data_IF_250593400017
#
_entry.id   IF_250593400017
#
_cell.length_a   1.000
_cell.length_b   1.000
_cell.length_c   1.000
_cell.angle_alpha   90.00
_cell.angle_beta   90.00
_cell.angle_gamma   90.00
#
_symmetry.space_group_name_H-M   'P 1'
#
loop_
_entity.id
_entity.type
_entity.pdbx_description
1 polymer ?
#
# COMPACT_ATOMS: atom_id res chain seq x y z
N UNK A 1 -5.69 -5.71 -23.59
CA UNK A 1 -4.55 -5.51 -22.77
C UNK A 1 -3.93 -6.68 -22.61
N UNK A 2 -2.63 -6.92 -22.46
CA UNK A 2 -1.52 -8.46 -22.47
C UNK A 2 -1.71 -8.61 -21.09
N UNK A 3 -1.88 -9.76 -20.71
CA UNK A 3 -1.37 -10.49 -18.95
C UNK A 3 0.40 -9.98 -19.21
N UNK A 4 0.75 -9.81 -18.12
CA UNK A 4 2.04 -9.03 -17.83
C UNK A 4 2.46 -11.39 -16.98
N UNK A 5 2.65 -11.82 -17.82
CA UNK A 5 3.03 -13.24 -17.10
C UNK A 5 4.49 -12.83 -15.96
N UNK A 6 5.39 -12.29 -16.34
CA UNK A 6 6.28 -11.53 -15.32
C UNK A 6 5.19 -11.33 -13.69
N UNK A 7 4.42 -10.50 -13.64
CA UNK A 7 3.67 -10.28 -12.69
C UNK A 7 2.89 -11.33 -12.49
N UNK A 8 2.46 -11.83 -12.86
CA UNK A 8 1.42 -13.01 -12.54
C UNK A 8 1.90 -14.49 -12.01
N UNK A 9 3.50 -14.81 -12.39
CA UNK A 9 4.18 -15.69 -11.43
C UNK A 9 4.43 -14.99 -10.03
N UNK A 10 4.82 -14.04 -9.92
CA UNK A 10 5.06 -12.95 -8.88
C UNK A 10 4.01 -13.23 -7.67
N UNK A 11 2.28 -13.19 -8.76
CA UNK A 11 1.34 -13.33 -7.77
C UNK A 11 1.06 -14.61 -7.47
N UNK A 12 1.53 -15.83 -8.00
CA UNK A 12 1.10 -17.00 -7.53
C UNK A 12 1.95 -17.21 -6.63
N UNK A 13 3.31 -17.08 -6.40
CA UNK A 13 4.22 -17.56 -5.64
C UNK A 13 4.12 -16.65 -4.29
N UNK A 14 4.13 -14.91 -4.15
CA UNK A 14 3.40 -14.25 -3.14
C UNK A 14 2.76 -15.09 -2.31
N UNK A 15 1.46 -15.61 -3.24
CA UNK A 15 -0.07 -16.39 -2.31
C UNK A 15 0.64 -17.44 -2.01
N UNK A 16 1.04 -18.48 -2.85
CA UNK A 16 1.31 -19.39 -2.22
C UNK A 16 2.70 -19.24 -0.82
N UNK A 17 3.75 -18.46 -0.73
CA UNK A 17 4.51 -18.40 0.12
C UNK A 17 3.44 -17.91 1.69
N UNK A 18 2.59 -16.80 1.22
CA UNK A 18 1.74 -16.47 2.12
C UNK A 18 0.66 -17.56 3.08
N UNK A 19 0.28 -19.21 1.99
CA UNK A 19 -0.50 -19.52 2.58
C UNK A 19 0.25 -20.59 3.53
N UNK A 20 1.79 -20.36 3.69
CA UNK A 20 2.75 -21.24 3.84
C UNK A 20 2.86 -22.44 3.49
N UNK A 21 2.29 -22.63 2.00
CA UNK A 21 2.37 -24.13 1.64
C UNK A 21 3.73 -24.10 0.41
N UNK A 22 4.24 -25.84 0.47
CA UNK A 22 5.17 -25.62 -0.64
C UNK A 22 4.86 -25.89 -2.21
N UNK A 23 5.17 -26.18 -2.98
CA UNK A 23 5.02 -26.58 -4.32
C UNK A 23 4.53 -27.93 -4.39
N UNK A 24 4.80 -28.90 -4.07
CA UNK A 24 4.29 -30.33 -3.83
C UNK A 24 2.69 -30.16 -3.28
N UNK A 25 2.56 -29.95 -2.25
CA UNK A 25 1.28 -29.58 -1.87
C UNK A 25 0.19 -28.91 -2.62
N UNK A 26 0.66 -27.56 -3.14
CA UNK A 26 -0.09 -27.09 -4.62
C UNK A 26 -0.27 -28.11 -5.13
N UNK A 27 0.83 -28.89 -5.79
CA UNK A 27 0.29 -29.74 -6.90
C UNK A 27 -0.12 -31.11 -6.69
N UNK A 28 -0.43 -31.27 -5.53
CA UNK A 28 -1.20 -32.60 -5.14
C UNK A 28 -2.60 -32.06 -5.00
N UNK A 29 -3.14 -30.73 -4.41
CA UNK A 29 -4.60 -30.55 -4.49
C UNK A 29 -4.88 -29.96 -6.32
N UNK A 30 -4.12 -29.11 -6.43
CA UNK A 30 -4.22 -28.63 -8.01
C UNK A 30 -4.11 -30.05 -9.23
N UNK A 31 -3.39 -30.84 -9.31
CA UNK A 31 -3.13 -31.89 -10.56
C UNK A 31 -1.96 -31.53 -11.18
N UNK A 32 -2.04 -29.95 -10.74
CA UNK A 32 -0.81 -29.26 -11.71
C UNK A 32 0.75 -29.78 -11.44
N UNK A 33 1.64 -30.31 -12.31
CA UNK A 33 3.19 -31.26 -11.26
C UNK A 33 3.66 -30.09 -10.98
N UNK A 34 4.83 -30.47 -10.13
CA UNK A 34 5.10 -29.57 -9.49
C UNK A 34 6.57 -29.23 -10.41
N UNK A 35 7.00 -29.35 -11.45
CA UNK A 35 7.69 -28.85 -12.56
C UNK A 35 7.02 -27.94 -12.94
N UNK A 36 5.89 -28.05 -13.53
CA UNK A 36 4.94 -27.18 -13.96
C UNK A 36 5.12 -25.45 -13.17
N UNK A 37 4.23 -26.02 -12.00
CA UNK A 37 4.40 -24.81 -11.12
C UNK A 37 5.37 -24.11 -10.79
N UNK A 38 6.68 -24.60 -11.06
CA UNK A 38 8.14 -24.24 -10.62
C UNK A 38 8.09 -23.36 -12.00
N UNK A 39 7.82 -24.57 -13.15
CA UNK A 39 8.27 -22.78 -14.14
C UNK A 39 7.70 -21.99 -14.58
N UNK A 40 6.11 -22.50 -14.07
CA UNK A 40 5.22 -20.83 -13.76
C UNK A 40 5.52 -19.92 -12.97
N UNK A 41 5.99 -19.85 -11.39
CA UNK A 41 6.68 -19.04 -10.48
C UNK A 41 8.08 -18.45 -10.76
N UNK A 42 8.40 -19.00 -11.70
CA UNK A 42 9.65 -18.77 -12.36
C UNK A 42 9.92 -18.08 -13.60
N UNK A 43 8.72 -17.74 -13.80
CA UNK A 43 8.08 -17.00 -15.55
C UNK A 43 8.94 -17.91 -16.64
N UNK A 44 9.23 -19.06 -17.06
CA UNK A 44 9.37 -20.09 -17.85
C UNK A 44 7.94 -20.50 -18.60
N UNK A 45 7.03 -20.42 -17.52
CA UNK A 45 5.62 -21.10 -18.23
C UNK A 45 4.37 -20.25 -18.40
N UNK A 46 3.93 -19.84 -19.55
CA UNK A 46 3.08 -19.38 -18.96
C UNK A 46 1.42 -20.07 -18.81
N UNK A 47 0.67 -19.12 -17.71
CA UNK A 47 -0.20 -20.17 -17.33
C UNK A 47 -1.66 -19.94 -18.26
N UNK A 48 -1.86 -21.28 -18.03
CA UNK A 48 -3.36 -21.18 -18.81
C UNK A 48 -4.37 -20.60 -18.21
N UNK A 49 -5.93 -20.56 -18.43
CA UNK A 49 -6.75 -20.35 -17.70
C UNK A 49 -7.09 -21.39 -17.11
N UNK A 50 -7.38 -22.45 -17.16
CA UNK A 50 -7.57 -23.66 -16.27
C UNK A 50 -6.70 -23.48 -14.78
N UNK A 51 -5.24 -23.63 -15.23
CA UNK A 51 -4.66 -23.33 -14.31
C UNK A 51 -4.66 -22.24 -13.66
N UNK A 52 -4.60 -20.77 -14.03
CA UNK A 52 -5.13 -19.52 -13.43
C UNK A 52 -6.43 -19.97 -12.22
N UNK A 53 -7.56 -20.74 -12.66
CA UNK A 53 -8.75 -20.97 -12.03
C UNK A 53 -8.75 -21.90 -10.84
N UNK A 54 -7.66 -22.44 -11.38
CA UNK A 54 -7.48 -24.38 -10.26
C UNK A 54 -6.35 -23.00 -8.53
N UNK A 55 -5.74 -22.47 -9.19
CA UNK A 55 -4.39 -21.87 -8.48
C UNK A 55 -5.28 -20.40 -7.52
N UNK A 56 -5.85 -19.61 -8.35
CA UNK A 56 -6.56 -18.92 -7.91
C UNK A 56 -7.41 -19.17 -6.52
N UNK A 57 -8.35 -20.37 -6.65
CA UNK A 57 -9.26 -20.61 -5.70
C UNK A 57 -8.08 -21.82 -4.81
N UNK A 58 -7.06 -22.52 -4.50
CA UNK A 58 -6.35 -22.91 -3.98
C UNK A 58 -5.74 -22.05 -3.29
N UNK A 59 -4.72 -20.59 -3.81
CA UNK A 59 -4.14 -20.26 -3.20
C UNK A 59 -4.90 -18.64 -2.66
N UNK A 60 -5.93 -18.99 -2.81
CA UNK A 60 -7.08 -17.69 -2.31
C UNK A 60 -6.41 -16.21 -2.90
N UNK A 61 -6.28 -15.97 -4.14
CA UNK A 61 -5.97 -14.90 -5.37
C UNK A 61 -7.91 -14.58 -5.70
N UNK A 62 -7.63 -13.38 -5.32
CA UNK A 62 -8.94 -12.65 -6.23
C UNK A 62 -8.55 -12.81 -7.41
N UNK A 63 -9.91 -13.15 -8.57
CA UNK A 63 -9.89 -13.32 -9.98
C UNK A 63 -9.21 -11.71 -10.68
N UNK A 64 -9.41 -10.58 -10.01
CA UNK A 64 -9.08 -9.56 -10.53
C UNK A 64 -7.57 -9.35 -10.62
N UNK A 65 -6.95 -10.11 -9.81
CA UNK A 65 -5.54 -9.87 -9.45
C UNK A 65 -4.66 -9.96 -10.69
N UNK A 66 -5.34 -10.78 -11.83
CA UNK A 66 -4.65 -11.07 -13.15
C UNK A 66 -4.30 -10.02 -13.93
N UNK A 67 -5.81 -8.81 -13.93
CA UNK A 67 -5.58 -7.66 -14.24
C UNK A 67 -4.69 -6.26 -13.61
N UNK A 68 -5.30 -6.51 -12.48
CA UNK A 68 -4.75 -5.44 -11.75
C UNK A 68 -3.03 -5.68 -11.13
N UNK A 69 -2.65 -6.65 -11.32
CA UNK A 69 -1.44 -7.35 -11.21
C UNK A 69 -0.74 -7.07 -9.53
N UNK A 70 -2.19 -6.91 -8.78
CA UNK A 70 -1.87 -7.15 -7.39
C UNK A 70 -3.00 -8.11 -6.95
N UNK A 71 -2.21 -8.74 -5.27
CA UNK A 71 -3.38 -9.11 -4.57
C UNK A 71 -4.02 -8.23 -4.12
N UNK A 72 -5.46 -8.11 -3.80
CA UNK A 72 -6.22 -7.34 -2.57
C UNK A 72 -7.29 -8.67 -2.03
N UNK A 73 -7.34 -8.65 -0.73
CA UNK A 73 -8.53 -9.73 0.07
C UNK A 73 -9.66 -8.67 0.23
N UNK A 74 -9.51 -7.51 0.31
CA UNK A 74 -10.43 -6.65 0.86
C UNK A 74 -10.37 -6.87 2.62
N UNK A 75 -9.56 -7.54 3.00
CA UNK A 75 -9.57 -7.39 4.54
C UNK A 75 -8.24 -6.29 5.32
N UNK A 76 -8.69 -6.03 6.73
CA UNK A 76 -7.63 -5.08 7.27
C UNK A 76 -6.52 -5.86 7.45
N UNK A 77 -5.49 -5.34 7.44
CA UNK A 77 -3.98 -5.93 7.48
C UNK A 77 -4.17 -6.10 9.36
N UNK A 78 -3.91 -7.80 9.54
CA UNK A 78 -4.01 -7.33 10.75
C UNK A 78 -2.72 -8.41 11.49
N UNK A 79 -2.27 -7.63 12.67
CA UNK A 79 -1.19 -8.40 12.76
C UNK A 79 -0.54 -9.59 12.99
N UNK A 80 -1.59 -10.38 14.60
CA UNK A 80 -1.93 -11.30 14.42
C UNK A 80 -1.79 -12.70 13.76
N UNK A 81 -1.85 -12.55 12.41
CA UNK A 81 -1.65 -13.84 11.40
C UNK A 81 -0.62 -13.47 10.80
N UNK A 82 0.32 -12.79 10.39
CA UNK A 82 1.68 -11.76 9.52
C UNK A 82 3.12 -13.18 10.23
N UNK A 83 2.78 -14.43 10.05
CA UNK A 83 4.55 -14.93 10.23
C UNK A 83 5.03 -14.19 9.20
N UNK A 84 6.62 -14.10 9.56
CA UNK A 84 7.48 -13.29 8.98
C UNK A 84 7.82 -14.32 7.53
N UNK A 85 6.68 -14.83 6.65
CA UNK A 85 6.80 -15.63 5.49
C UNK A 85 8.14 -14.77 4.47
N UNK A 86 8.25 -14.06 4.19
CA UNK A 86 9.13 -12.86 3.33
C UNK A 86 10.55 -12.62 3.73
N UNK A 87 10.71 -13.26 4.61
CA UNK A 87 12.13 -13.26 5.61
C UNK A 87 12.40 -11.71 5.62
N UNK A 88 11.50 -10.60 6.06
CA UNK A 88 11.92 -9.44 6.26
C UNK A 88 12.83 -9.10 7.84
N UNK A 89 13.98 -8.09 7.75
CA UNK A 89 14.51 -7.68 8.34
C UNK A 89 13.72 -6.94 9.74
N UNK A 90 13.95 -7.82 10.46
CA UNK A 90 13.32 -7.33 12.34
C UNK A 90 13.21 -6.18 12.39
N UNK A 91 13.95 -5.24 12.10
CA UNK A 91 13.02 -3.25 11.37
C UNK A 91 12.16 -2.94 10.87
N UNK A 92 11.90 -4.04 9.58
CA UNK A 92 10.69 -3.89 8.83
C UNK A 92 9.82 -4.71 9.05
N UNK A 93 10.09 -5.67 9.88
CA UNK A 93 9.16 -6.82 10.43
C UNK A 93 8.35 -6.33 12.03
N UNK A 94 8.94 -5.93 12.82
CA UNK A 94 8.00 -5.23 13.84
C UNK A 94 7.71 -4.22 13.99
N UNK A 95 6.39 -4.29 14.64
CA UNK A 95 5.80 -3.03 14.24
C UNK A 95 5.43 -2.08 13.05
N UNK A 96 4.98 -3.52 11.86
CA UNK A 96 4.80 -3.21 10.87
C UNK A 96 3.04 -3.32 10.98
N UNK A 97 2.81 -1.83 11.18
CA UNK A 97 1.77 -0.52 11.08
C UNK A 97 1.48 -0.36 9.56
N UNK A 98 1.65 -0.72 8.85
CA UNK A 98 1.64 0.06 7.48
C UNK A 98 1.26 -1.01 6.56
N UNK A 99 0.64 -0.63 5.40
CA UNK A 99 0.30 -1.83 4.50
C UNK A 99 0.56 -1.61 3.26
N UNK A 100 1.32 -2.34 2.31
CA UNK A 100 1.73 -2.86 1.16
C UNK A 100 0.88 -1.24 0.20
N UNK A 101 -0.47 -1.38 0.43
CA UNK A 101 -1.89 -0.08 0.00
C UNK A 101 -0.90 1.25 0.20
N UNK A 102 -0.74 1.47 1.71
CA UNK A 102 -0.31 2.82 2.12
C UNK A 102 0.95 3.17 1.89
N UNK A 103 2.08 2.47 1.03
CA UNK A 103 3.41 3.06 0.57
C UNK A 103 3.20 2.55 -0.75
N UNK A 104 3.28 2.08 -1.47
CA UNK A 104 2.75 1.86 -3.15
C UNK A 104 2.86 3.02 -3.91
N UNK A 105 2.43 4.24 -3.31
CA UNK A 105 2.80 5.20 -4.42
C UNK A 105 4.13 5.91 -4.48
N UNK A 106 4.71 5.87 -3.05
CA UNK A 106 5.97 5.89 -3.31
C UNK A 106 6.92 5.06 -3.78
N UNK A 107 6.34 3.81 -3.86
CA UNK A 107 7.57 2.65 -4.60
C UNK A 107 7.25 2.98 -5.81
N UNK A 108 5.94 3.26 -6.55
CA UNK A 108 5.66 3.73 -7.60
C UNK A 108 6.33 5.08 -8.29
N UNK A 109 6.37 6.14 -7.72
CA UNK A 109 7.43 7.27 -7.96
C UNK A 109 8.68 6.92 -7.87
N UNK A 110 8.75 6.36 -6.74
CA UNK A 110 10.96 6.13 -7.17
C UNK A 110 11.09 5.32 -7.74
N UNK A 111 10.31 4.02 -8.84
CA UNK A 111 10.87 3.65 -9.68
C UNK A 111 10.44 3.77 -10.76
N UNK A 112 9.78 4.92 -11.16
CA UNK A 112 9.40 5.99 -12.46
C UNK A 112 10.23 7.08 -12.69
N UNK A 113 11.13 7.49 -11.26
CA UNK A 113 12.41 8.80 -11.09
C UNK A 113 13.24 7.82 -11.17
N UNK A 114 13.95 6.77 -10.54
CA UNK A 114 15.02 6.25 -10.38
C UNK A 114 15.60 4.94 -11.45
N UNK A 115 14.28 4.57 -11.58
CA UNK A 115 14.59 2.97 -12.43
C UNK A 115 14.07 1.58 -11.74
N UNK A 116 13.68 0.97 -12.41
CA UNK A 116 13.45 -0.61 -11.38
C UNK A 116 14.54 -1.56 -10.76
N UNK A 117 15.73 -1.11 -11.64
CA UNK A 117 16.89 -1.83 -10.93
C UNK A 117 17.21 -1.00 -9.96
N UNK A 118 17.70 0.04 -9.90
CA UNK A 118 17.80 0.80 -9.19
C UNK A 118 17.56 0.51 -7.61
N UNK A 119 15.77 0.10 -7.87
CA UNK A 119 14.52 -0.32 -6.85
C UNK A 119 15.45 -1.72 -6.47
N UNK A 120 15.28 -2.36 -7.01
CA UNK A 120 16.08 -4.02 -6.86
C UNK A 120 17.64 -3.72 -6.19
N UNK A 121 18.21 -2.99 -6.48
CA UNK A 121 19.26 -3.08 -6.02
C UNK A 121 19.49 -2.79 -4.11
N UNK A 122 18.68 -1.93 -4.13
CA UNK A 122 18.09 -1.10 -2.64
C UNK A 122 17.57 -2.36 -2.05
N UNK A 123 16.54 -3.21 -2.62
CA UNK A 123 15.54 -4.05 -1.88
C UNK A 123 17.14 -4.95 -1.63
N UNK A 124 17.79 -5.41 -2.46
CA UNK A 124 18.83 -6.52 -1.78
C UNK A 124 20.19 -5.91 -0.79
N UNK A 125 20.12 -4.69 -0.79
CA UNK A 125 20.96 -4.07 0.13
C UNK A 125 19.92 -4.11 1.77
N UNK A 126 18.79 -4.05 1.74
CA UNK A 126 18.61 -4.07 2.98
C UNK A 126 17.78 -5.45 3.47
N UNK A 127 17.78 -6.23 2.40
CA UNK A 127 17.21 -7.35 2.35
C UNK A 127 16.25 -7.33 2.41
N UNK A 128 15.31 -7.42 1.62
CA UNK A 128 13.87 -7.07 1.45
C UNK A 128 13.55 -7.93 0.21
N UNK A 129 12.50 -9.15 0.29
CA UNK A 129 11.85 -9.24 -0.83
C UNK A 129 11.13 -8.83 -2.25
N UNK A 130 11.14 -8.43 -2.85
CA UNK A 130 9.96 -7.36 -3.92
C UNK A 130 8.44 -8.09 -3.46
N UNK A 131 8.52 -9.60 -3.42
CA UNK A 131 7.24 -10.32 -3.53
C UNK A 131 5.93 -10.04 -2.29
N UNK A 132 7.39 -8.84 -1.58
CA UNK A 132 6.32 -8.51 -0.55
C UNK A 132 5.41 -7.27 -1.02
N UNK A 133 5.45 -6.63 -1.65
CA UNK A 133 5.05 -6.08 -2.36
C UNK A 133 3.71 -5.98 -3.55
N UNK A 134 4.19 -7.50 -3.81
CA UNK A 134 2.32 -8.11 -4.48
C UNK A 134 1.20 -7.99 -3.74
N UNK A 135 1.48 -8.25 -2.66
CA UNK A 135 -0.15 -8.06 -2.16
C UNK A 135 -0.35 -7.20 -1.16
N UNK A 136 -1.37 -6.25 -1.74
CA UNK A 136 -1.76 -4.96 -0.95
C UNK A 136 -1.96 -4.90 0.31
N UNK A 137 -2.74 -6.41 0.92
CA UNK A 137 -2.79 -6.53 2.38
C UNK A 137 -1.44 -6.87 3.26
N UNK A 138 -0.31 -7.13 2.83
CA UNK A 138 0.65 -7.33 3.55
C UNK A 138 1.03 -6.21 4.48
N UNK A 139 1.93 -5.74 5.58
CA UNK A 139 2.41 -4.98 6.12
C UNK A 139 3.99 -5.21 5.81
N UNK A 140 4.09 -3.78 6.37
CA UNK A 140 5.87 -3.21 6.52
C UNK A 140 5.51 -2.40 7.79
N UNK A 141 6.99 -1.84 8.23
CA UNK A 141 7.21 -0.86 9.28
C UNK A 141 7.44 -0.14 8.04
N UNK A 142 6.68 1.62 8.44
CA UNK A 142 6.84 2.60 7.42
C UNK A 142 8.87 2.89 7.64
N UNK A 143 8.85 2.79 8.27
CA UNK A 143 10.79 2.87 8.88
C UNK A 143 11.66 2.31 7.31
N UNK A 144 10.76 1.36 6.75
CA UNK A 144 11.43 0.91 5.40
C UNK A 144 11.29 2.10 4.13
N UNK A 145 9.86 2.67 4.36
CA UNK A 145 10.34 4.33 3.75
C UNK A 145 10.74 5.48 3.91
N UNK A 146 11.04 5.30 5.40
CA UNK A 146 12.25 6.49 5.46
C UNK A 146 12.89 5.82 4.65
N UNK A 147 13.85 5.04 5.39
CA UNK A 147 15.24 4.50 4.58
C UNK A 147 15.32 4.81 2.87
N UNK A 148 13.88 4.36 2.37
CA UNK A 148 13.96 4.20 0.89
C UNK A 148 14.30 5.71 0.49
N UNK A 149 13.43 6.88 1.38
CA UNK A 149 13.32 7.75 1.15
C UNK A 149 14.60 8.87 1.32
N UNK A 150 15.00 8.55 2.19
CA UNK A 150 16.18 9.07 2.59
C UNK A 150 17.36 8.27 1.67
N UNK A 151 17.49 7.13 0.50
CA UNK A 151 18.69 6.51 0.12
C UNK A 151 18.41 6.92 -0.80
N UNK A 152 16.97 7.25 -1.85
CA UNK A 152 17.45 8.07 -3.89
C UNK A 152 17.20 9.27 -2.82
N UNK A 153 16.58 10.34 -2.10
CA UNK A 153 16.64 11.79 -2.56
C UNK A 153 17.18 12.24 -1.24
N UNK A 154 17.83 11.45 0.02
CA UNK A 154 18.17 12.57 0.95
C UNK A 154 17.61 13.65 1.65
N UNK A 155 19.10 15.20 1.24
CA UNK A 155 18.33 15.92 1.26
C UNK A 155 16.91 17.21 0.58
N UNK A 156 16.78 16.41 -0.33
CA UNK A 156 15.67 16.62 -1.09
C UNK A 156 13.69 16.31 -0.63
N UNK A 157 14.27 15.72 0.82
CA UNK A 157 13.10 15.37 1.25
C UNK A 157 12.18 16.38 1.66
N UNK A 158 11.21 17.31 0.11
CA UNK A 158 10.51 18.28 1.22
C UNK A 158 9.03 18.33 0.56
N UNK A 159 8.28 19.23 0.69
CA UNK A 159 6.81 19.30 0.69
C UNK A 159 6.62 19.22 -0.80
N UNK A 160 7.19 19.49 -1.56
CA UNK A 160 7.19 19.40 -3.33
C UNK A 160 7.31 17.79 -3.66
N UNK A 161 8.30 16.95 -3.49
CA UNK A 161 8.72 15.86 -3.22
C UNK A 161 7.44 15.17 -2.95
N UNK A 162 6.67 15.43 -1.94
CA UNK A 162 5.81 14.83 -1.81
C UNK A 162 4.26 15.11 -2.20
N UNK A 163 4.01 16.36 -2.79
CA UNK A 163 3.10 16.46 -3.62
C UNK A 163 3.48 15.70 -4.72
N UNK A 164 4.86 16.03 -5.30
CA UNK A 164 4.92 15.30 -6.60
C UNK A 164 4.61 13.30 -6.37
N UNK A 165 4.83 12.47 -5.36
CA UNK A 165 4.50 11.56 -5.11
C UNK A 165 3.13 11.30 -4.90
N UNK A 166 2.47 12.46 -4.49
CA UNK A 166 0.88 12.20 -3.99
C UNK A 166 -0.01 12.16 -5.41
N UNK A 167 0.85 12.58 -6.14
CA UNK A 167 0.03 12.36 -7.59
C UNK A 167 -0.28 10.91 -8.15
N UNK A 168 0.36 9.51 -7.64
CA UNK A 168 -0.10 8.27 -7.46
C UNK A 168 -1.19 7.88 -6.60
N UNK A 169 -1.59 8.83 -5.90
CA UNK A 169 -2.47 8.73 -4.84
C UNK A 169 -4.08 7.94 -5.33
N UNK A 170 -4.11 8.21 -6.24
CA UNK A 170 -5.31 8.06 -6.99
C UNK A 170 -5.85 6.95 -7.93
N UNK A 171 -4.63 5.53 -8.31
CA UNK A 171 -3.98 4.98 -8.87
C UNK A 171 -5.01 3.84 -8.39
N UNK A 172 -6.06 3.61 -9.05
CA UNK A 172 -7.08 2.86 -8.70
C UNK A 172 -6.48 0.96 -8.07
N UNK A 173 -5.38 0.16 -9.03
CA UNK A 173 -4.96 -0.58 -8.67
C UNK A 173 -4.19 -0.62 -7.25
N UNK A 174 -3.98 0.53 -6.84
CA UNK A 174 -3.38 1.07 -5.40
C UNK A 174 -4.49 0.57 -3.94
N UNK A 175 -5.56 0.87 -4.57
CA UNK A 175 -6.38 1.01 -3.37
C UNK A 175 -7.59 -0.72 -3.49
N UNK A 176 -7.21 -1.19 -4.40
CA UNK A 176 -7.62 -2.93 -4.75
C UNK A 176 -9.43 -2.26 -5.00
N UNK A 177 -9.88 -3.17 -3.85
CA UNK A 177 -11.48 -3.65 -3.68
C UNK A 177 -12.39 -2.06 -3.00
N UNK A 178 -11.41 -1.22 -2.27
CA UNK A 178 -12.00 -0.09 -1.99
C UNK A 178 -12.26 1.50 -3.63
N UNK A 179 -11.35 0.97 -4.61
CA UNK A 179 -11.19 1.92 -5.50
C UNK A 179 -12.87 2.00 -6.54
N UNK A 180 -13.34 0.83 -5.73
CA UNK A 180 -15.27 1.08 -6.71
C UNK A 180 -15.74 2.09 -5.27
N UNK A 181 -15.68 1.75 -4.13
CA UNK A 181 -16.39 2.75 -3.55
C UNK A 181 -15.79 4.57 -3.76
N UNK A 182 -14.59 4.60 -3.84
CA UNK A 182 -13.77 6.00 -4.14
C UNK A 182 -14.71 6.55 -5.46
N UNK A 183 -14.90 5.87 -6.58
CA UNK A 183 -15.06 6.40 -7.80
C UNK A 183 -16.63 6.73 -7.46
N UNK A 184 -17.33 6.36 -6.83
CA UNK A 184 -18.77 6.26 -6.46
C UNK A 184 -18.97 7.72 -5.73
N UNK A 185 -17.97 8.72 -5.22
CA UNK A 185 -17.76 10.29 -4.45
C UNK A 185 -18.06 11.20 -5.67
N UNK A 186 -18.69 11.82 -5.46
CA UNK A 186 -18.84 13.19 -6.32
C UNK A 186 -18.56 14.41 -5.81
N UNK A 187 -17.96 14.22 -4.46
CA UNK A 187 -17.37 15.42 -3.64
C UNK A 187 -15.84 15.18 -2.94
N UNK A 188 -15.29 16.48 -2.96
CA UNK A 188 -14.35 15.83 -2.32
C UNK A 188 -14.11 15.96 -0.71
N UNK A 189 -14.75 16.60 -0.44
CA UNK A 189 -15.12 15.64 1.17
C UNK A 189 -15.98 14.84 1.53
N UNK A 190 -16.79 14.19 0.50
CA UNK A 190 -17.32 12.91 0.38
C UNK A 190 -16.35 11.82 0.45
N UNK A 191 -15.28 12.40 -0.18
CA UNK A 191 -13.95 11.20 -1.07
C UNK A 191 -13.79 11.06 0.31
N UNK A 192 -12.87 11.89 0.59
CA UNK A 192 -11.86 12.38 1.82
C UNK A 192 -12.64 11.43 3.08
N UNK A 193 -14.02 11.40 3.59
CA UNK A 193 -14.53 11.18 5.02
C UNK A 193 -14.43 9.30 4.13
N UNK A 194 -14.75 9.28 3.25
CA UNK A 194 -14.79 7.66 2.66
C UNK A 194 -13.29 6.88 2.61
N UNK A 195 -12.38 7.88 2.40
CA UNK A 195 -11.03 7.01 2.60
C UNK A 195 -10.62 7.16 4.32
N UNK A 196 -11.01 8.00 5.46
CA UNK A 196 -10.87 8.29 6.27
C UNK A 196 -11.13 6.78 7.08
N UNK A 197 -12.90 6.72 6.53
CA UNK A 197 -13.54 5.48 7.27
C UNK A 197 -12.83 4.38 6.75
N UNK A 198 -12.45 4.35 5.61
CA UNK A 198 -11.29 3.29 5.12
C UNK A 198 -10.02 3.61 5.34
N UNK A 199 -9.59 4.10 6.45
CA UNK A 199 -8.11 4.16 6.94
C UNK A 199 -7.40 2.57 7.21
N UNK A 200 -8.41 2.18 7.77
CA UNK A 200 -7.72 0.95 8.67
C UNK A 200 -7.70 -0.55 7.87
N UNK A 201 -7.71 0.08 6.53
CA UNK A 201 -7.42 -1.32 5.39
C UNK A 201 -6.17 -0.73 5.12
N UNK A 202 -5.59 0.37 5.45
CA UNK A 202 -4.19 1.00 4.79
C UNK A 202 -3.05 0.37 5.99
N UNK A 203 -3.63 0.89 7.26
CA UNK A 203 -2.67 1.09 8.37
C UNK A 203 -3.27 0.70 9.48
N UNK A 204 -2.48 0.20 10.79
CA UNK A 204 -3.34 0.38 12.07
C UNK A 204 -2.24 1.46 12.73
N UNK A 205 -1.51 2.02 12.54
CA UNK A 205 -0.62 2.52 12.87
C UNK A 205 -1.44 4.21 13.87
N UNK A 206 -2.70 4.17 13.10
CA UNK A 206 -3.43 5.51 13.39
C UNK A 206 -4.37 5.67 13.78
N UNK A 207 -5.92 6.23 14.20
CA UNK A 207 -7.00 6.09 14.04
C UNK A 207 -7.38 7.65 13.75
N UNK A 208 -8.26 7.26 12.97
CA UNK A 208 -8.47 8.96 11.94
C UNK A 208 -9.82 8.55 12.94
N UNK A 209 -10.35 9.92 13.67
CA UNK A 209 -11.29 10.44 14.18
C UNK A 209 -12.09 11.78 13.67
N UNK A 210 -13.12 12.33 12.85
CA UNK A 210 -13.76 13.10 12.28
C UNK A 210 -14.44 14.00 13.77
N UNK A 211 -13.81 14.85 13.79
CA UNK A 211 -14.41 15.93 15.14
C UNK A 211 -15.56 16.80 14.56
N UNK A 212 -15.44 17.28 13.38
CA UNK A 212 -16.54 18.33 12.92
C UNK A 212 -16.82 18.39 11.31
N UNK A 213 -17.55 18.40 10.87
CA UNK A 213 -18.08 18.72 9.83
C UNK A 213 -19.18 19.66 9.49
N UNK A 214 -18.80 20.57 8.34
CA UNK A 214 -19.28 21.31 7.61
C UNK A 214 -19.78 21.00 6.70
N UNK A 215 -20.20 22.07 5.39
CA UNK A 215 -20.64 21.59 3.50
C UNK A 215 -19.25 22.14 3.16
N UNK A 216 -18.65 22.99 3.95
CA UNK A 216 -16.96 23.48 3.28
C UNK A 216 -15.52 22.67 3.83
N UNK A 217 -16.14 22.14 4.83
CA UNK A 217 -14.80 21.37 5.75
C UNK A 217 -15.08 20.29 6.55
N UNK A 218 -14.11 19.39 7.12
CA UNK A 218 -14.09 18.55 7.89
C UNK A 218 -12.49 18.52 8.54
N UNK A 219 -12.99 18.78 9.72
CA UNK A 219 -11.70 18.54 10.93
C UNK A 219 -11.67 16.71 11.15
N UNK A 220 -10.13 16.51 11.60
CA UNK A 220 -9.97 15.44 11.90
C UNK A 220 -9.09 15.66 12.52
N UNK A 221 -8.71 13.90 13.37
CA UNK A 221 -7.65 13.96 14.46
C UNK A 221 -7.13 12.15 13.86
N UNK A 222 -5.54 12.08 14.04
CA UNK A 222 -4.71 11.45 13.75
C UNK A 222 -4.62 10.90 14.73
N UNK A 223 -5.17 9.97 15.65
CA UNK A 223 -4.84 9.80 17.06
C UNK A 223 -3.68 8.09 16.83
N UNK A 224 -2.79 8.66 17.53
CA UNK A 224 -1.10 7.27 17.33
C UNK A 224 -1.96 5.91 17.84
N UNK A 225 -1.96 5.18 17.57
CA UNK A 225 -2.25 3.48 18.33
C UNK A 225 -0.74 3.81 19.39
N UNK A 226 -1.17 3.11 20.96
CA UNK A 226 -0.34 3.22 21.82
C UNK A 226 0.99 2.42 21.45
N UNK A 227 0.91 1.25 20.98
CA UNK A 227 1.97 0.70 20.54
C UNK A 227 2.53 0.75 19.34
N UNK A 228 2.41 1.81 18.38
CA UNK A 228 2.93 2.60 17.70
C UNK A 228 3.38 3.90 17.78
N UNK A 229 3.45 4.07 19.03
CA UNK A 229 3.88 5.87 19.34
C UNK A 229 5.54 5.84 18.85
N UNK A 230 6.76 4.64 19.47
CA UNK A 230 8.10 4.74 19.32
C UNK A 230 8.15 5.10 18.53
N UNK A 231 7.37 3.87 17.05
CA UNK A 231 7.75 4.10 15.39
C UNK A 231 7.29 5.29 15.15
N UNK A 232 6.22 5.89 15.19
CA UNK A 232 5.70 7.66 14.87
C UNK A 232 6.40 8.37 14.94
N UNK A 233 6.70 8.39 16.03
CA UNK A 233 8.14 9.49 16.80
C UNK A 233 9.21 9.67 15.78
N UNK A 234 9.77 8.31 15.13
CA UNK A 234 11.12 8.25 14.29
C UNK A 234 10.72 8.86 12.96
N UNK A 235 9.47 8.50 12.61
CA UNK A 235 9.32 8.64 11.31
C UNK A 235 7.91 10.27 10.68
N UNK A 236 7.70 10.83 11.70
CA UNK A 236 6.53 11.84 11.76
C UNK A 236 6.44 12.85 10.95
N UNK A 237 8.34 13.20 10.74
CA UNK A 237 9.10 14.35 9.69
C UNK A 237 8.65 14.16 8.06
N UNK A 238 9.00 12.82 7.99
CA UNK A 238 8.47 12.24 6.86
C UNK A 238 6.73 11.98 6.76
N UNK A 239 6.20 11.02 7.93
CA UNK A 239 4.78 10.43 7.51
C UNK A 239 4.14 11.52 7.65
N UNK A 240 3.92 12.82 8.12
CA UNK A 240 3.07 13.34 8.34
C UNK A 240 2.58 14.44 7.04
N UNK A 241 3.78 15.20 6.79
CA UNK A 241 3.96 15.85 5.30
C UNK A 241 3.38 15.15 4.41
N UNK A 242 4.45 13.58 3.93
CA UNK A 242 3.30 13.16 3.38
C UNK A 242 2.09 12.61 3.31
N UNK A 243 1.43 12.60 4.22
CA UNK A 243 0.12 12.10 4.65
C UNK A 243 -0.87 13.48 4.22
N UNK A 244 -0.29 14.46 4.71
CA UNK A 244 -1.15 15.70 4.32
C UNK A 244 -1.33 15.77 2.58
N UNK A 245 -0.18 15.78 1.72
CA UNK A 245 0.26 15.87 0.68
C UNK A 245 -0.62 14.70 -0.28
N UNK A 246 -0.73 13.69 -0.09
CA UNK A 246 -1.63 12.31 -0.37
C UNK A 246 -3.01 12.69 0.00
N UNK A 247 -3.60 12.92 0.96
CA UNK A 247 -5.34 13.31 1.55
C UNK A 247 -5.61 14.77 0.64
N UNK A 248 -5.08 15.79 0.49
CA UNK A 248 -5.37 16.26 -0.87
C UNK A 248 -4.87 16.32 -2.37
N UNK A 249 -4.47 15.46 -2.78
CA UNK A 249 -4.44 14.86 -3.84
C UNK A 249 -5.36 13.92 -4.33
N UNK A 250 -5.57 12.63 -3.18
CA UNK A 250 -6.43 11.73 -3.53
C UNK A 250 -7.57 12.21 -3.67
N UNK A 251 -8.04 13.58 -2.70
CA UNK A 251 -9.65 13.88 -2.72
C UNK A 251 -9.88 14.78 -3.60
N UNK A 252 -8.55 15.32 -4.53
CA UNK A 252 -9.15 16.38 -5.85
C UNK A 252 -10.27 15.29 -6.42
N UNK A 253 -11.54 15.92 -7.48
CA UNK A 253 -12.00 15.03 -8.26
C UNK A 253 -12.52 15.94 -9.41
N UNK A 254 -11.85 17.09 -9.42
CA UNK A 254 -11.97 17.78 -11.12
C UNK A 254 -10.55 18.79 -10.64
N UNK A 255 -10.25 19.86 -11.81
CA UNK A 255 -9.43 21.05 -11.40
C UNK A 255 -9.95 22.02 -11.37
N UNK A 256 -11.11 21.75 -10.65
CA UNK A 256 -12.32 23.24 -10.20
C UNK A 256 -11.92 23.21 -9.10
N UNK A 257 -11.88 22.25 -8.04
CA UNK A 257 -12.06 21.88 -6.90
C UNK A 257 -11.19 21.02 -6.06
N UNK A 258 -10.25 21.96 -5.33
CA UNK A 258 -9.60 20.81 -4.44
C UNK A 258 -9.60 21.09 -2.82
N UNK A 259 -9.01 20.47 -2.02
CA UNK A 259 -9.07 20.51 -0.71
C UNK A 259 -7.47 21.07 -0.44
N UNK A 260 -7.52 21.82 0.66
CA UNK A 260 -6.30 22.36 1.18
C UNK A 260 -6.53 21.94 2.88
N UNK A 261 -5.35 20.79 3.25
CA UNK A 261 -5.37 20.70 4.39
C UNK A 261 -4.66 21.78 5.30
N UNK A 262 -4.87 21.95 6.22
CA UNK A 262 -4.21 23.05 7.16
C UNK A 262 -3.95 21.55 9.02
N UNK A 263 -2.60 21.88 9.18
CA UNK A 263 -1.84 21.10 9.94
C UNK A 263 -2.46 22.16 11.64
N UNK A 264 -3.49 22.24 12.08
CA UNK A 264 -4.01 22.84 13.06
C UNK A 264 -2.85 22.98 14.09
N UNK A 265 -2.69 21.62 14.74
CA UNK A 265 -1.45 21.02 15.87
C UNK A 265 -1.17 19.52 15.77
N UNK A 266 0.30 19.76 16.21
CA UNK A 266 0.96 18.32 16.13
C UNK A 266 0.83 18.26 18.00
N UNK A 267 0.90 16.69 18.06
CA UNK A 267 0.91 16.86 19.03
C UNK A 267 2.18 16.09 20.26
N UNK A 268 2.81 16.18 21.18
CA UNK A 268 3.73 15.50 21.76
C UNK A 268 3.81 13.38 21.38
N UNK A 269 2.78 13.44 21.48
CA UNK A 269 2.45 11.92 21.21
C UNK A 269 2.97 11.09 19.44
N UNK A 270 3.12 12.36 18.87
CA UNK A 270 3.09 12.35 17.38
C UNK A 270 1.60 11.96 16.44
N UNK A 271 0.94 12.42 17.38
CA UNK A 271 -0.65 12.93 16.97
C UNK A 271 -0.95 14.19 16.30
N UNK A 272 -1.76 13.96 14.81
CA UNK A 272 -1.93 15.16 14.59
C UNK A 272 -3.67 15.44 14.04
N UNK A 273 -3.81 16.55 14.13
CA UNK A 273 -5.05 17.65 14.00
C UNK A 273 -5.35 17.88 12.85
N UNK A 274 -5.94 17.76 11.72
CA UNK A 274 -5.87 18.90 10.13
C UNK A 274 -7.40 19.15 9.99
N UNK A 275 -7.71 20.40 9.86
CA UNK A 275 -8.57 20.84 9.23
C UNK A 275 -8.87 20.33 7.55
N UNK A 276 -9.61 20.22 6.75
CA UNK A 276 -9.24 20.05 5.38
C UNK A 276 -10.72 20.86 4.54
N UNK A 277 -10.78 22.06 4.11
CA UNK A 277 -11.03 23.30 3.62
C UNK A 277 -11.30 23.11 2.08
N UNK A 278 -12.44 23.16 1.20
CA UNK A 278 -12.71 23.07 -0.05
C UNK A 278 -12.58 24.38 -0.72
N UNK A 279 -11.62 24.19 -1.20
CA UNK A 279 -11.01 25.68 -1.99
C UNK A 279 -11.35 25.29 -3.92
N UNK A 280 -12.20 26.87 -4.22
CA UNK A 280 -12.08 26.76 -5.65
C UNK A 280 -11.24 27.43 -5.92
N UNK A 281 -10.20 26.90 -7.19
CA UNK A 281 -9.51 27.23 -8.04
C UNK A 281 -9.91 27.93 -9.51
#
# INVERSE_FOLDING_TARGET
MRIDELRLSKIIMCARKRKGITQSEVSSITGITQGTLSKIESFQCSVSAKHWFLLSKVLDIPADSVWTGFIDRGIKPTSETQKNVFKLPKKYFNHAYSSVKEIIPIIKYTCEKQGQDQFDLFLQKVKVSDLIFVDLNNKINFLFICDLLNHFYGDQLSDDLFKDISKHSKVEEFHGVHSCEYQKKNTSLNLLKVFLENAPFYQDAYKYKITEKSNQSIQFEMEPNEFAMENILKVQNILIPFKKAYLEDFSRIDDRTKLELTLDKSTDNGGAKFTATTMII
#
